data_IF_766925524120
#
_entry.id   IF_766925524120
#
_cell.length_a   1.000
_cell.length_b   1.000
_cell.length_c   1.000
_cell.angle_alpha   90.00
_cell.angle_beta   90.00
_cell.angle_gamma   90.00
#
_symmetry.space_group_name_H-M   'P 1'
#
loop_
_entity.id
_entity.type
_entity.pdbx_description
1 polymer ?
#
# COMPACT_ATOMS: atom_id res chain seq x y z
N UNK A 1 -9.60 -15.91 6.43
CA UNK A 1 -9.68 -17.30 5.25
C UNK A 1 -8.57 -17.92 5.59
N UNK A 2 -8.79 -19.11 6.16
CA UNK A 2 -7.37 -20.31 6.80
C UNK A 2 -6.75 -20.40 5.60
N UNK A 3 -5.53 -19.78 5.14
CA UNK A 3 -4.51 -19.80 3.88
C UNK A 3 -3.41 -20.81 4.61
N UNK A 4 -3.33 -21.80 3.30
CA UNK A 4 -2.22 -23.47 3.87
C UNK A 4 -0.81 -22.88 3.98
N UNK A 5 -0.45 -23.04 4.98
CA UNK A 5 1.35 -23.42 5.13
C UNK A 5 1.85 -23.42 4.14
N UNK A 6 1.70 -24.41 3.26
CA UNK A 6 2.12 -25.24 2.09
C UNK A 6 2.86 -24.03 0.90
N UNK A 7 2.27 -22.92 1.04
CA UNK A 7 2.29 -21.47 -0.10
C UNK A 7 3.21 -20.78 0.36
N UNK A 8 3.65 -20.51 1.75
CA UNK A 8 4.68 -19.57 1.87
C UNK A 8 6.25 -19.73 1.88
N UNK A 9 6.67 -18.58 1.52
CA UNK A 9 8.22 -18.30 1.36
C UNK A 9 8.87 -18.99 2.02
N UNK A 10 10.30 -19.55 1.53
CA UNK A 10 11.06 -19.96 2.18
C UNK A 10 11.44 -19.37 3.61
N UNK A 11 11.89 -18.65 3.63
CA UNK A 11 12.15 -17.36 4.59
C UNK A 11 11.03 -17.34 5.38
N UNK A 12 9.85 -17.32 4.82
CA UNK A 12 8.90 -16.82 5.97
C UNK A 12 8.30 -18.09 7.21
N UNK A 13 8.67 -19.34 6.18
CA UNK A 13 8.43 -20.78 6.72
C UNK A 13 9.49 -20.83 8.02
N UNK A 14 10.95 -19.98 7.65
CA UNK A 14 11.88 -20.34 8.83
C UNK A 14 11.45 -19.63 10.15
N UNK A 15 11.10 -18.08 10.02
CA UNK A 15 11.11 -17.06 10.91
C UNK A 15 9.40 -17.90 11.66
N UNK A 16 8.45 -18.68 11.01
CA UNK A 16 7.59 -19.63 11.91
C UNK A 16 8.73 -20.32 13.29
N UNK A 17 9.51 -21.22 12.72
CA UNK A 17 10.60 -21.64 13.54
C UNK A 17 11.04 -21.99 14.63
N UNK A 18 11.12 -20.17 14.64
CA UNK A 18 12.26 -19.77 15.39
C UNK A 18 11.44 -18.65 16.33
N UNK A 19 11.64 -19.37 17.77
CA UNK A 19 11.63 -18.72 19.07
C UNK A 19 11.49 -17.17 19.48
N UNK A 20 12.78 -16.72 18.66
CA UNK A 20 13.47 -15.30 19.01
C UNK A 20 13.83 -14.72 17.61
N UNK A 21 13.38 -13.67 16.96
CA UNK A 21 13.93 -13.50 15.89
C UNK A 21 14.29 -11.97 15.87
N UNK A 22 15.72 -11.85 15.17
CA UNK A 22 16.76 -10.26 14.95
C UNK A 22 15.96 -9.80 14.65
N UNK A 23 15.59 -8.50 14.49
CA UNK A 23 14.68 -7.02 13.78
C UNK A 23 15.45 -7.06 12.61
N UNK A 24 16.58 -6.63 12.56
CA UNK A 24 17.28 -6.68 11.57
C UNK A 24 17.10 -7.64 10.84
N UNK A 25 17.39 -8.79 10.99
CA UNK A 25 16.39 -9.79 10.09
C UNK A 25 15.31 -9.89 9.29
N UNK A 26 14.37 -9.46 9.98
CA UNK A 26 13.00 -9.23 10.00
C UNK A 26 12.46 -8.21 8.79
N UNK A 27 13.77 -7.08 8.95
CA UNK A 27 13.50 -5.91 8.11
C UNK A 27 14.51 -6.15 6.96
N UNK A 28 15.18 -6.89 7.09
CA UNK A 28 16.22 -7.34 5.73
C UNK A 28 15.68 -8.47 4.55
N UNK A 29 14.56 -8.94 4.77
CA UNK A 29 13.09 -9.52 4.36
C UNK A 29 12.33 -8.54 3.85
N UNK A 30 12.36 -7.30 4.12
CA UNK A 30 11.14 -6.56 3.13
C UNK A 30 11.82 -5.76 2.36
N UNK A 31 13.48 -6.00 1.68
CA UNK A 31 14.24 -4.89 1.23
C UNK A 31 15.49 -5.79 0.55
N UNK A 32 15.32 -5.64 -0.70
CA UNK A 32 14.64 -6.12 -2.28
C UNK A 32 14.16 -7.27 -1.84
N UNK A 33 13.15 -7.69 -1.24
CA UNK A 33 12.48 -9.09 -1.09
C UNK A 33 11.50 -9.38 -2.40
N UNK A 34 10.99 -10.41 -2.62
CA UNK A 34 9.91 -10.73 -3.50
C UNK A 34 8.53 -10.30 -2.60
N UNK A 35 7.30 -10.33 -3.93
CA UNK A 35 6.54 -9.28 -2.90
C UNK A 35 5.45 -10.30 -2.37
N UNK A 36 5.58 -11.65 -2.59
CA UNK A 36 5.05 -12.60 -1.85
C UNK A 36 5.76 -12.83 -0.49
N UNK A 37 7.13 -12.97 -0.19
CA UNK A 37 7.62 -12.56 0.53
C UNK A 37 7.29 -11.30 1.53
N UNK A 38 7.07 -10.30 1.02
CA UNK A 38 7.12 -9.23 1.72
C UNK A 38 5.49 -9.38 2.00
N UNK A 39 4.54 -9.58 1.47
CA UNK A 39 3.10 -9.64 1.21
C UNK A 39 3.39 -10.48 2.70
N UNK A 40 3.44 -11.74 2.89
CA UNK A 40 3.07 -12.90 4.04
C UNK A 40 4.03 -12.13 4.91
N UNK A 41 5.15 -11.08 5.34
CA UNK A 41 5.87 -11.09 6.33
C UNK A 41 5.04 -9.60 7.18
N UNK A 42 4.38 -8.85 6.01
CA UNK A 42 3.22 -7.83 6.73
C UNK A 42 1.93 -8.89 6.88
N UNK A 43 1.40 -9.63 6.74
CA UNK A 43 0.39 -10.02 7.37
C UNK A 43 0.77 -10.90 8.66
N UNK A 44 1.95 -11.50 9.14
CA UNK A 44 2.62 -12.17 10.26
C UNK A 44 3.04 -10.63 11.13
N UNK A 45 3.02 -9.55 10.35
CA UNK A 45 3.65 -8.56 11.45
C UNK A 45 1.87 -7.91 11.85
N UNK A 46 0.85 -8.42 11.37
CA UNK A 46 -0.43 -8.01 12.23
C UNK A 46 -0.61 -8.46 13.43
N UNK A 47 0.06 -10.06 13.49
CA UNK A 47 -0.35 -10.63 14.53
C UNK A 47 0.79 -10.16 15.87
N UNK A 48 0.00 -9.87 17.05
CA UNK A 48 0.66 -9.62 18.47
C UNK A 48 1.77 -10.75 19.13
N UNK A 49 1.54 -12.08 18.51
CA UNK A 49 2.41 -13.24 19.10
C UNK A 49 3.84 -13.16 17.90
N UNK A 50 3.89 -12.87 16.63
CA UNK A 50 4.78 -12.78 15.80
C UNK A 50 5.27 -11.55 16.33
N UNK A 51 5.17 -10.30 16.79
CA UNK A 51 5.47 -8.87 17.16
C UNK A 51 6.11 -8.97 18.75
N UNK A 52 5.81 -9.84 19.15
CA UNK A 52 6.53 -10.36 20.73
C UNK A 52 8.06 -11.04 20.51
N UNK A 53 7.78 -11.48 19.56
CA UNK A 53 9.21 -12.68 18.89
C UNK A 53 10.08 -11.72 18.37
N UNK A 54 10.14 -10.52 18.18
CA UNK A 54 11.31 -9.61 17.67
C UNK A 54 11.99 -8.79 18.41
N UNK A 55 12.77 -8.52 18.79
CA UNK A 55 14.36 -8.58 19.53
C UNK A 55 15.63 -7.59 18.53
N UNK A 56 15.90 -6.54 18.29
CA UNK A 56 15.03 -5.38 19.14
C UNK A 56 13.93 -5.06 18.34
N UNK A 57 12.64 -4.61 18.94
CA UNK A 57 11.47 -3.91 17.94
C UNK A 57 11.74 -3.46 17.15
N UNK A 58 10.58 -3.57 16.49
CA UNK A 58 11.42 -2.94 14.94
C UNK A 58 9.97 -1.14 14.34
N UNK A 59 10.92 -0.42 14.10
CA UNK A 59 10.11 1.13 14.79
C UNK A 59 9.11 0.98 13.18
N UNK A 60 8.16 1.22 14.06
CA UNK A 60 7.01 1.75 12.93
C UNK A 60 6.67 2.31 11.84
N UNK A 61 7.35 3.77 12.29
CA UNK A 61 8.31 4.56 10.88
C UNK A 61 8.27 4.01 10.02
N UNK A 62 9.45 3.17 10.16
CA UNK A 62 10.30 2.33 8.53
C UNK A 62 9.53 1.54 8.15
N UNK A 63 8.37 0.58 9.24
CA UNK A 63 7.44 -0.43 8.82
C UNK A 63 6.03 -0.03 7.50
N UNK A 64 5.64 1.30 7.96
CA UNK A 64 4.93 2.05 7.76
C UNK A 64 5.51 2.31 6.32
N UNK A 65 6.98 3.36 5.95
CA UNK A 65 7.51 3.12 4.75
C UNK A 65 7.74 1.94 3.63
N UNK A 66 8.32 1.18 4.70
CA UNK A 66 7.99 -0.38 3.53
C UNK A 66 6.67 -0.77 3.29
N UNK A 67 5.71 -0.73 3.97
CA UNK A 67 4.45 -0.93 3.81
C UNK A 67 3.80 -0.11 2.51
N UNK A 68 4.00 1.05 2.96
CA UNK A 68 4.01 2.03 1.24
C UNK A 68 4.47 1.45 0.05
N UNK A 69 5.87 1.28 0.13
CA UNK A 69 6.47 0.83 -0.76
C UNK A 69 6.18 -0.82 -1.32
N UNK A 70 5.94 -1.50 -0.24
CA UNK A 70 5.33 -3.12 -0.95
C UNK A 70 3.90 -2.18 -1.85
N UNK A 71 3.21 -1.78 -1.65
CA UNK A 71 1.93 -1.34 -2.19
C UNK A 71 2.22 -0.64 -2.94
N UNK A 72 3.00 -0.07 -3.66
CA UNK A 72 3.52 1.17 -4.52
C UNK A 72 3.68 -0.30 -5.79
N UNK A 73 4.60 -1.39 -5.39
CA UNK A 73 5.27 -2.23 -6.37
C UNK A 73 4.04 -3.45 -6.51
N UNK A 74 2.90 -3.31 -5.49
CA UNK A 74 1.83 -4.43 -5.82
C UNK A 74 0.88 -3.51 -7.14
N UNK A 75 0.89 -2.28 -7.16
CA UNK A 75 0.18 -1.72 -8.17
C UNK A 75 1.13 -1.58 -9.15
N UNK A 76 2.18 -1.36 -9.61
CA UNK A 76 3.29 -1.62 -10.50
C UNK A 76 3.13 -2.70 -10.95
N UNK A 77 3.41 -3.64 -10.07
CA UNK A 77 3.85 -5.14 -10.99
C UNK A 77 2.32 -5.87 -11.33
N UNK A 78 1.47 -5.88 -10.60
CA UNK A 78 0.19 -6.32 -10.46
C UNK A 78 0.18 -7.68 -10.71
N UNK A 79 1.05 -8.75 -9.82
CA UNK A 79 1.09 -9.74 -10.15
C UNK A 79 0.00 -9.95 -8.49
N UNK A 80 -0.60 -11.01 -8.92
CA UNK A 80 -1.36 -11.56 -7.92
C UNK A 80 -1.35 -13.24 -7.49
N UNK A 81 -1.20 -13.12 -5.89
CA UNK A 81 -0.89 -14.26 -5.68
C UNK A 81 -1.55 -14.94 -3.79
N UNK A 82 -1.21 -15.93 -3.81
CA UNK A 82 -1.87 -16.04 -1.93
C UNK A 82 -1.26 -15.13 -1.23
N UNK A 83 -0.34 -14.88 -1.70
CA UNK A 83 0.93 -13.33 -0.97
C UNK A 83 1.31 -11.79 -1.14
N UNK A 84 0.60 -11.65 -2.14
CA UNK A 84 0.78 -10.35 -3.15
C UNK A 84 -0.52 -10.17 -3.31
N UNK A 85 -0.68 -8.56 -2.90
CA UNK A 85 -2.40 -7.96 -2.95
C UNK A 85 -2.32 -7.74 -4.73
N UNK A 86 -3.49 -7.81 -5.04
CA UNK A 86 -3.75 -7.44 -6.05
C UNK A 86 -3.77 -5.96 -6.69
N UNK A 87 -3.36 -5.26 -7.44
CA UNK A 87 -2.91 -4.08 -7.73
C UNK A 87 -4.75 -3.06 -7.45
N UNK A 88 -5.77 -3.99 -7.04
CA UNK A 88 -6.80 -2.69 -7.11
C UNK A 88 -6.66 -3.11 -5.07
N UNK A 89 -6.47 -4.00 -4.69
CA UNK A 89 -6.60 -4.25 -3.07
C UNK A 89 -5.56 -3.60 -2.41
N UNK A 90 -4.33 -3.52 -3.61
CA UNK A 90 -3.02 -2.41 -3.15
C UNK A 90 -3.17 -0.87 -2.97
N UNK A 91 -4.20 -0.53 -4.14
CA UNK A 91 -4.65 0.62 -4.21
C UNK A 91 -5.79 1.15 -2.96
N UNK A 92 -7.14 0.08 -2.55
CA UNK A 92 -7.68 0.36 -1.89
C UNK A 92 -7.10 0.48 -0.39
N UNK A 93 -5.34 -0.12 -0.22
CA UNK A 93 -4.69 0.22 1.45
C UNK A 93 -4.63 1.08 1.17
N UNK A 94 -3.76 1.67 -0.57
CA UNK A 94 -3.11 3.06 -0.16
C UNK A 94 -4.31 4.06 -0.11
N UNK A 95 -5.14 3.64 -0.41
CA UNK A 95 -6.73 4.77 -0.08
C UNK A 95 -7.20 5.10 1.52
N UNK A 96 -6.30 3.81 2.07
CA UNK A 96 -6.74 4.03 4.01
C UNK A 96 -5.76 4.60 4.59
N UNK A 97 -4.37 4.47 3.82
CA UNK A 97 -3.06 5.41 4.24
C UNK A 97 -3.55 6.77 4.67
N UNK A 98 -3.67 7.23 2.84
CA UNK A 98 -4.16 8.54 2.82
C UNK A 98 -4.73 9.38 3.42
N UNK A 99 -6.16 8.09 3.92
CA UNK A 99 -7.14 9.06 4.47
C UNK A 99 -6.98 9.46 6.09
N UNK A 100 -6.05 8.03 6.40
CA UNK A 100 -5.57 8.35 7.73
C UNK A 100 -4.31 9.86 8.06
N UNK A 101 -3.29 9.80 6.73
CA UNK A 101 -2.90 11.28 7.19
C UNK A 101 -3.38 12.16 6.78
N UNK A 102 -4.48 12.37 6.26
CA UNK A 102 -5.78 13.61 6.05
C UNK A 102 -6.19 13.82 7.63
N UNK A 103 -6.30 13.11 7.76
CA UNK A 103 -7.51 12.83 8.87
C UNK A 103 -6.90 13.58 10.84
N UNK A 104 -5.55 12.76 10.50
CA UNK A 104 -4.62 13.03 11.34
C UNK A 104 -3.60 14.50 11.23
N UNK A 105 -4.15 15.59 10.33
CA UNK A 105 -3.09 16.22 9.62
C UNK A 105 -1.83 16.26 9.66
N UNK A 106 -1.42 15.04 8.90
CA UNK A 106 0.23 14.87 8.48
C UNK A 106 -0.06 14.92 6.97
N UNK A 107 0.39 16.28 6.93
CA UNK A 107 -0.01 16.87 5.54
C UNK A 107 1.34 16.52 4.56
N UNK A 108 2.29 15.96 5.51
CA UNK A 108 3.84 16.12 4.80
C UNK A 108 3.25 14.38 3.98
N UNK A 109 3.00 13.72 5.30
CA UNK A 109 3.09 12.17 4.28
C UNK A 109 1.77 12.41 3.60
N UNK A 110 0.81 13.15 3.81
CA UNK A 110 -0.63 12.94 3.11
C UNK A 110 0.38 13.67 1.23
N UNK A 111 1.00 14.49 1.25
CA UNK A 111 1.15 15.13 -0.06
C UNK A 111 2.34 14.39 -0.61
N UNK A 112 3.21 13.71 0.10
CA UNK A 112 4.16 12.04 -0.17
C UNK A 112 3.43 11.59 -0.78
N UNK A 113 2.18 10.58 -0.74
CA UNK A 113 1.26 9.64 -1.30
C UNK A 113 0.37 10.00 -2.59
N UNK A 114 0.28 11.98 -2.44
CA UNK A 114 -0.40 12.31 -3.37
C UNK A 114 0.53 12.18 -4.64
N UNK A 115 1.57 12.26 -4.46
CA UNK A 115 2.45 13.10 -5.13
C UNK A 115 2.76 11.21 -6.15
N UNK A 116 2.72 10.47 -4.92
CA UNK A 116 3.09 8.89 -5.37
C UNK A 116 2.02 8.55 -6.19
N UNK A 117 0.68 9.15 -6.19
CA UNK A 117 -0.55 8.53 -7.01
C UNK A 117 -0.02 8.96 -8.67
N UNK A 118 0.39 10.47 -8.12
CA UNK A 118 0.56 10.93 -9.61
C UNK A 118 1.44 10.53 -10.36
N UNK A 119 2.66 9.92 -9.74
CA UNK A 119 4.14 9.12 -10.62
C UNK A 119 3.32 8.35 -11.10
N UNK A 120 2.44 7.57 -10.27
CA UNK A 120 1.71 6.13 -10.86
C UNK A 120 1.02 6.08 -12.03
N UNK A 121 0.17 7.12 -12.06
CA UNK A 121 -0.78 7.32 -13.02
C UNK A 121 -0.24 8.09 -14.51
N UNK A 122 0.88 8.80 -14.25
CA UNK A 122 1.67 9.52 -15.35
C UNK A 122 2.67 8.41 -16.19
N UNK A 123 3.54 7.79 -15.61
CA UNK A 123 4.79 6.98 -15.29
C UNK A 123 3.96 5.49 -15.98
N UNK A 124 2.84 4.79 -15.73
CA UNK A 124 2.56 3.71 -16.20
C UNK A 124 1.18 3.99 -17.18
N UNK A 125 0.99 2.96 -17.65
CA UNK A 125 -0.22 2.31 -18.89
C UNK A 125 -1.53 2.30 -18.14
N UNK A 126 -2.01 1.71 -18.49
CA UNK A 126 -3.74 1.84 -18.58
C UNK A 126 -4.36 1.28 -17.14
N UNK A 127 -3.40 -0.69 -17.12
CA UNK A 127 -3.92 -0.68 -15.99
C UNK A 127 -3.69 -0.26 -14.58
N UNK A 128 -2.55 0.32 -14.69
CA UNK A 128 -1.69 0.92 -13.32
C UNK A 128 -2.93 2.26 -13.39
N UNK A 129 -3.53 3.50 -14.03
CA UNK A 129 -4.39 4.40 -13.98
C UNK A 129 -5.23 3.89 -13.55
N UNK A 130 -6.16 2.96 -14.58
CA UNK A 130 -7.66 2.18 -14.00
C UNK A 130 -7.68 1.82 -12.56
N UNK A 131 -6.38 1.24 -12.34
CA UNK A 131 -6.59 0.58 -10.39
C UNK A 131 -6.51 1.84 -9.72
N UNK A 132 -5.22 3.19 -10.11
CA UNK A 132 -5.27 4.66 -9.38
C UNK A 132 -6.52 4.98 -9.23
N UNK A 133 -7.41 5.15 -9.88
CA UNK A 133 -8.49 5.65 -10.39
C UNK A 133 -9.72 4.83 -9.58
N UNK A 134 -9.83 3.76 -9.88
CA UNK A 134 -11.18 2.64 -9.10
C UNK A 134 -11.13 2.23 -8.33
N UNK A 135 -9.45 1.75 -7.68
CA UNK A 135 -8.75 1.32 -6.31
C UNK A 135 -8.80 2.33 -5.40
N UNK A 136 -8.64 3.58 -5.67
CA UNK A 136 -7.58 5.00 -4.83
C UNK A 136 -8.80 5.93 -5.06
N UNK A 137 -8.89 7.00 -6.25
CA UNK A 137 -8.92 8.40 -6.43
C UNK A 137 -10.82 8.24 -6.21
N UNK A 138 -11.45 7.26 -6.33
CA UNK A 138 -12.94 6.97 -6.35
C UNK A 138 -13.20 7.21 -5.21
N UNK A 139 -12.46 6.57 -4.36
CA UNK A 139 -13.18 6.31 -2.68
C UNK A 139 -12.39 7.88 -1.78
N UNK A 140 -11.52 8.28 -2.22
CA UNK A 140 -10.76 9.36 -1.59
C UNK A 140 -11.61 10.30 -2.02
N UNK A 141 -11.98 10.50 -2.90
CA UNK A 141 -13.01 11.51 -3.62
C UNK A 141 -14.79 11.71 -3.66
N UNK A 142 -14.88 11.02 -2.19
CA UNK A 142 -16.06 10.55 -1.53
C UNK A 142 -16.06 11.29 -0.71
N UNK A 143 -14.68 12.05 -0.20
CA UNK A 143 -15.09 13.22 0.87
C UNK A 143 -14.46 14.47 -0.10
N UNK A 144 -15.43 15.39 0.53
CA UNK A 144 -15.17 16.61 -0.27
C UNK A 144 -13.91 16.94 0.05
N UNK A 145 -13.44 17.02 1.39
CA UNK A 145 -12.17 17.56 2.26
C UNK A 145 -10.81 17.07 1.14
N UNK A 146 -11.12 15.90 1.16
CA UNK A 146 -10.05 15.06 0.71
C UNK A 146 -10.05 15.78 -1.16
N UNK A 147 -11.31 15.57 -1.37
CA UNK A 147 -11.24 15.69 -3.07
C UNK A 147 -10.41 17.57 -3.29
N UNK A 148 -10.90 18.20 -2.26
CA UNK A 148 -10.37 19.76 -2.56
C UNK A 148 -8.94 19.27 -2.28
N UNK A 149 -8.17 19.04 -1.54
CA UNK A 149 -7.05 18.90 -1.74
C UNK A 149 -5.85 18.11 -3.15
N UNK A 150 -7.01 17.53 -3.80
CA UNK A 150 -6.78 17.16 -5.32
C UNK A 150 -6.42 18.46 -6.20
N UNK A 151 -7.56 19.58 -6.05
CA UNK A 151 -7.13 20.48 -6.94
C UNK A 151 -6.33 21.08 -7.80
N UNK A 152 -4.98 20.72 -7.46
CA UNK A 152 -3.94 20.81 -8.64
C UNK A 152 -4.78 20.07 -9.45
N UNK A 153 -4.61 18.87 -9.49
CA UNK A 153 -4.99 18.01 -10.47
C UNK A 153 -5.84 18.41 -11.76
N UNK A 154 -6.39 19.36 -11.50
CA UNK A 154 -7.54 20.10 -12.44
C UNK A 154 -7.12 20.24 -13.24
N UNK A 155 -6.01 21.13 -13.15
CA UNK A 155 -4.96 22.37 -13.84
C UNK A 155 -4.19 21.88 -14.58
N UNK A 156 -3.58 20.08 -14.59
CA UNK A 156 -2.66 19.43 -14.95
C UNK A 156 -2.87 18.49 -16.19
N UNK A 157 -2.29 18.82 -17.06
CA UNK A 157 -2.49 18.27 -18.54
C UNK A 157 -2.84 16.60 -18.76
N UNK A 158 -2.18 15.83 -17.71
CA UNK A 158 -2.17 14.87 -17.38
C UNK A 158 -3.53 14.19 -16.17
N UNK A 159 -2.94 14.66 -15.42
CA UNK A 159 -3.83 14.39 -13.72
C UNK A 159 -5.53 14.72 -14.18
N UNK A 160 -5.99 15.71 -15.09
CA UNK A 160 -6.71 15.97 -15.49
C UNK A 160 -8.02 14.91 -15.41
N UNK A 161 -7.45 14.03 -16.35
CA UNK A 161 -8.12 13.13 -16.64
C UNK A 161 -8.63 11.54 -15.05
N UNK A 162 -7.48 11.92 -14.42
CA UNK A 162 -7.97 10.82 -13.52
C UNK A 162 -8.67 11.57 -12.11
N UNK A 163 -8.42 12.98 -12.48
CA UNK A 163 -9.48 13.84 -11.09
C UNK A 163 -10.71 13.69 -11.57
N UNK A 164 -11.37 14.23 -13.02
CA UNK A 164 -12.48 14.04 -13.51
C UNK A 164 -12.93 12.27 -13.28
N UNK A 165 -12.56 11.20 -13.87
CA UNK A 165 -12.62 9.79 -13.68
C UNK A 165 -13.07 9.40 -11.96
N UNK A 166 -12.22 9.66 -10.99
CA UNK A 166 -12.41 9.78 -9.59
C UNK A 166 -13.85 10.42 -9.41
N UNK A 167 -13.69 11.70 -9.76
CA UNK A 167 -15.48 12.53 -9.68
C UNK A 167 -16.45 11.74 -10.30
N UNK A 168 -16.31 11.17 -10.80
CA UNK A 168 -17.71 10.38 -11.78
C UNK A 168 -18.27 9.60 -10.99
N UNK A 169 -17.32 8.57 -10.40
CA UNK A 169 -17.85 7.25 -9.57
C UNK A 169 -18.43 7.76 -7.86
N UNK A 170 -17.69 9.02 -7.49
CA UNK A 170 -18.20 9.57 -6.09
C UNK A 170 -19.39 10.11 -6.17
N UNK A 171 -20.07 10.47 -7.18
CA UNK A 171 -21.67 10.83 -7.38
C UNK A 171 -22.52 10.31 -7.45
N UNK A 172 -22.48 8.87 -7.66
CA UNK A 172 -23.11 7.89 -7.68
C UNK A 172 -23.36 6.70 -6.42
N UNK A 173 -22.52 7.14 -5.01
CA UNK A 173 -22.53 6.23 -4.23
C UNK A 173 -23.00 6.79 -2.83
#
# INVERSE_FOLDING_TARGET
MMMSEHSLPQSIQYLLQVEQLNGEHVLSLLEPADLDTQGALFDLLQQESFWDRINPSLDHAVLDRLYIEYLLQCVIQGRESDWCESRYLACYGLNAIIRDRFQNNDLAGFTELQQALARLYRDFGEPVRDAVVNGCLEHLFDDPAIRAAFSDWQSDAVLHEAYLRGCQFSATS
#
